data_IF_238191839030
#
_entry.id   IF_238191839030
#
_cell.length_a   1.000
_cell.length_b   1.000
_cell.length_c   1.000
_cell.angle_alpha   90.00
_cell.angle_beta   90.00
_cell.angle_gamma   90.00
#
_symmetry.space_group_name_H-M   'P 1'
#
loop_
_entity.id
_entity.type
_entity.pdbx_description
1 polymer ?
#
# COMPACT_ATOMS: atom_id res chain seq x y z
N UNK A 1 -13.54 22.53 8.79
CA UNK A 1 -13.37 22.73 7.18
C UNK A 1 -14.56 22.08 6.62
N UNK A 2 -15.21 22.64 5.73
CA UNK A 2 -16.13 21.82 4.91
C UNK A 2 -15.84 21.33 3.60
N UNK A 3 -16.03 20.24 4.27
CA UNK A 3 -15.27 19.20 3.43
C UNK A 3 -16.26 18.75 1.92
N UNK A 4 -17.88 19.41 1.54
CA UNK A 4 -18.51 19.07 0.56
C UNK A 4 -17.40 20.73 -0.20
N UNK A 5 -17.92 21.74 0.41
CA UNK A 5 -16.91 22.86 -0.29
C UNK A 5 -15.48 22.62 -0.68
N UNK A 6 -14.83 21.94 -0.40
CA UNK A 6 -13.51 21.35 -0.59
C UNK A 6 -13.61 20.75 -1.92
N UNK A 7 -14.65 19.38 -1.66
CA UNK A 7 -14.55 18.30 -2.48
C UNK A 7 -14.88 18.99 -4.09
N UNK A 8 -15.91 20.15 -3.94
CA UNK A 8 -16.23 20.98 -5.16
C UNK A 8 -15.35 21.76 -5.74
N UNK A 9 -14.49 22.47 -4.41
CA UNK A 9 -13.43 23.09 -5.74
C UNK A 9 -12.39 22.60 -6.25
N UNK A 10 -12.00 21.25 -5.52
CA UNK A 10 -11.28 20.53 -6.05
C UNK A 10 -11.58 20.00 -7.60
N UNK A 11 -12.47 19.61 -7.64
CA UNK A 11 -13.07 19.06 -8.66
C UNK A 11 -12.53 20.29 -10.13
N UNK A 12 -13.39 21.65 -9.45
CA UNK A 12 -13.41 22.61 -10.39
C UNK A 12 -11.48 23.06 -10.71
N UNK A 13 -11.01 23.43 -9.68
CA UNK A 13 -9.60 23.30 -9.98
C UNK A 13 -8.93 22.54 -10.81
N UNK A 14 -9.00 21.10 -10.45
CA UNK A 14 -8.66 20.03 -11.82
C UNK A 14 -9.03 20.27 -13.24
N UNK A 15 -10.40 20.14 -13.00
CA UNK A 15 -10.99 21.04 -14.25
C UNK A 15 -10.03 22.07 -15.47
N UNK A 16 -9.72 23.17 -14.59
CA UNK A 16 -9.64 24.32 -15.11
C UNK A 16 -8.04 24.04 -15.21
N UNK A 17 -7.29 23.37 -14.66
CA UNK A 17 -5.88 23.36 -14.73
C UNK A 17 -5.76 22.33 -15.83
N UNK A 18 -6.23 21.21 -15.90
CA UNK A 18 -6.45 20.80 -17.50
C UNK A 18 -6.53 20.64 -18.09
N UNK A 19 -8.01 21.28 -18.47
CA UNK A 19 -8.69 22.23 -19.82
C UNK A 19 -9.11 20.69 -20.38
N UNK A 20 -8.51 21.35 -21.89
CA UNK A 20 -9.00 20.13 -22.46
C UNK A 20 -7.79 18.88 -22.55
N UNK A 21 -6.64 19.13 -21.64
CA UNK A 21 -5.67 17.77 -21.67
C UNK A 21 -6.31 16.40 -21.02
N UNK A 22 -5.42 15.59 -21.30
CA UNK A 22 -4.84 14.23 -20.54
C UNK A 22 -4.48 14.13 -19.38
N UNK A 23 -4.86 13.73 -18.20
CA UNK A 23 -4.14 13.54 -17.00
C UNK A 23 -4.27 11.93 -17.21
N UNK A 24 -3.44 11.46 -15.77
CA UNK A 24 -3.13 9.87 -15.25
C UNK A 24 -3.09 10.15 -13.93
N UNK A 25 -3.87 9.35 -13.50
CA UNK A 25 -3.59 8.76 -11.84
C UNK A 25 -2.86 7.15 -12.04
N UNK A 26 -2.22 6.65 -11.21
CA UNK A 26 -1.86 5.35 -10.41
C UNK A 26 -2.90 4.97 -9.40
N UNK A 27 -3.88 3.69 -9.64
CA UNK A 27 -4.65 3.72 -7.99
C UNK A 27 -3.81 2.67 -7.45
N UNK A 28 -3.40 2.49 -6.52
CA UNK A 28 -2.50 2.04 -5.27
C UNK A 28 -3.48 1.13 -4.53
N UNK A 29 -5.33 1.48 -4.36
CA UNK A 29 -5.95 0.62 -3.45
C UNK A 29 -5.92 1.37 -2.11
N UNK A 30 -4.56 2.27 -2.30
CA UNK A 30 -5.26 2.87 -0.63
C UNK A 30 -6.32 4.30 -0.72
N UNK A 31 -6.80 4.66 0.31
CA UNK A 31 -7.94 5.70 0.58
C UNK A 31 -7.46 7.02 -0.31
N UNK A 32 -6.10 7.47 -0.26
CA UNK A 32 -5.51 8.67 -0.87
C UNK A 32 -5.95 8.79 -1.99
N UNK A 33 -5.25 7.53 -2.90
CA UNK A 33 -4.92 7.31 -4.65
C UNK A 33 -6.74 7.40 -4.89
N UNK A 34 -7.60 6.27 -4.38
CA UNK A 34 -9.01 6.15 -4.27
C UNK A 34 -9.91 7.48 -4.12
N UNK A 35 -9.50 8.30 -3.34
CA UNK A 35 -9.99 10.13 -3.63
C UNK A 35 -9.47 10.47 -4.82
N UNK A 36 -8.52 10.46 -5.00
CA UNK A 36 -7.87 11.42 -6.23
C UNK A 36 -8.68 11.02 -7.63
N UNK A 37 -8.69 9.63 -7.78
CA UNK A 37 -9.31 8.47 -8.64
C UNK A 37 -10.43 8.97 -8.76
N UNK A 38 -11.63 9.48 -8.07
CA UNK A 38 -12.63 9.84 -8.06
C UNK A 38 -12.60 11.30 -8.09
N UNK A 39 -12.32 11.93 -7.71
CA UNK A 39 -12.31 13.56 -7.59
C UNK A 39 -11.81 14.07 -8.94
N UNK A 40 -10.77 13.38 -9.57
CA UNK A 40 -10.20 13.38 -11.23
C UNK A 40 -11.27 12.70 -11.94
N UNK A 41 -11.82 11.77 -11.94
CA UNK A 41 -12.71 11.35 -12.33
C UNK A 41 -14.20 12.19 -13.19
N UNK A 42 -14.66 12.83 -11.85
CA UNK A 42 -15.93 13.77 -11.84
C UNK A 42 -15.55 14.92 -12.51
N UNK A 43 -14.17 15.25 -11.81
CA UNK A 43 -13.71 16.45 -12.85
C UNK A 43 -13.80 16.05 -14.60
N UNK A 44 -12.96 15.12 -15.03
CA UNK A 44 -12.32 14.90 -16.41
C UNK A 44 -13.51 13.72 -17.21
N UNK A 45 -13.79 13.44 -16.41
CA UNK A 45 -14.32 11.77 -16.97
C UNK A 45 -13.51 11.23 -17.85
N UNK A 46 -13.82 10.54 -19.34
CA UNK A 46 -12.60 9.99 -20.14
C UNK A 46 -11.20 10.80 -20.05
N UNK A 47 -10.90 12.09 -19.91
CA UNK A 47 -9.92 12.53 -20.12
C UNK A 47 -8.94 11.78 -18.51
N UNK A 48 -9.33 11.49 -17.08
CA UNK A 48 -8.65 10.80 -16.85
C UNK A 48 -8.55 9.59 -16.73
N UNK A 49 -7.02 8.90 -17.52
CA UNK A 49 -6.73 7.64 -17.57
C UNK A 49 -5.90 7.08 -16.32
N UNK A 50 -6.89 6.21 -15.10
CA UNK A 50 -6.65 5.15 -14.15
C UNK A 50 -6.09 4.31 -14.59
N UNK A 51 -4.82 4.27 -14.00
CA UNK A 51 -4.12 2.58 -13.91
C UNK A 51 -4.57 1.91 -12.83
N UNK A 52 -3.99 0.80 -12.79
CA UNK A 52 -3.94 -0.48 -11.49
C UNK A 52 -2.65 -1.15 -12.18
N UNK A 53 -1.90 -0.75 -11.02
CA UNK A 53 -0.49 -2.04 -11.65
C UNK A 53 -0.18 -3.26 -10.31
N UNK A 54 -0.46 -3.93 -11.11
CA UNK A 54 -0.13 -5.34 -10.41
C UNK A 54 1.10 -5.77 -9.96
N UNK A 55 1.82 -5.46 -9.11
CA UNK A 55 2.89 -5.80 -8.72
C UNK A 55 3.43 -6.98 -7.89
N UNK A 56 2.35 -7.96 -8.34
CA UNK A 56 2.53 -9.27 -7.42
C UNK A 56 2.71 -8.96 -5.57
N UNK A 57 3.05 -8.17 -5.02
CA UNK A 57 3.39 -7.54 -3.88
C UNK A 57 1.72 -7.27 -3.16
N UNK A 58 1.03 -7.20 -3.73
CA UNK A 58 -0.49 -6.86 -2.84
C UNK A 58 -1.04 -8.12 -2.21
N UNK A 59 -2.26 -7.27 -0.89
CA UNK A 59 -2.70 -8.83 -0.66
C UNK A 59 -3.57 -9.79 -0.92
N UNK A 60 -4.17 -10.54 -0.49
CA UNK A 60 -5.22 -11.55 -1.36
C UNK A 60 -6.29 -10.85 -1.37
N UNK A 61 -6.78 -10.85 -3.10
CA UNK A 61 -7.99 -10.36 -3.40
C UNK A 61 -8.15 -8.96 -3.77
N UNK A 62 -6.86 -8.19 -3.25
CA UNK A 62 -6.72 -6.75 -3.01
C UNK A 62 -6.83 -6.39 -4.33
N UNK A 63 -5.95 -6.69 -5.31
CA UNK A 63 -6.77 -6.30 -6.93
C UNK A 63 -8.16 -5.93 -6.84
N UNK A 64 -8.78 -7.22 -7.01
CA UNK A 64 -9.93 -7.49 -7.43
C UNK A 64 -10.75 -7.10 -6.87
N UNK A 65 -11.07 -6.45 -4.92
CA UNK A 65 -11.75 -5.57 -4.49
C UNK A 65 -11.60 -3.98 -5.02
N UNK A 66 -9.88 -4.01 -4.91
CA UNK A 66 -10.14 -2.36 -5.36
C UNK A 66 -10.93 -2.36 -7.05
N UNK A 67 -10.96 -3.04 -7.86
CA UNK A 67 -11.21 -2.86 -9.25
C UNK A 67 -12.96 -3.09 -9.17
N UNK A 68 -13.10 -4.65 -8.18
CA UNK A 68 -14.87 -4.09 -8.20
C UNK A 68 -15.01 -2.43 -7.49
N UNK A 69 -14.78 -1.75 -6.41
CA UNK A 69 -15.06 -0.60 -6.45
C UNK A 69 -15.33 0.60 -6.85
N UNK A 70 -14.09 0.08 -7.99
CA UNK A 70 -14.20 1.21 -9.18
C UNK A 70 -14.94 1.11 -10.11
N UNK A 71 -15.47 -0.17 -10.90
CA UNK A 71 -16.43 -0.48 -11.29
C UNK A 71 -17.91 0.23 -10.84
N UNK A 72 -18.21 -0.51 -9.68
CA UNK A 72 -19.21 -0.12 -8.86
C UNK A 72 -19.60 1.94 -9.25
N UNK A 73 -18.82 2.16 -8.90
CA UNK A 73 -18.73 3.70 -9.01
C UNK A 73 -18.53 4.22 -10.59
N UNK A 74 -18.53 3.21 -11.51
CA UNK A 74 -18.75 3.68 -12.98
C UNK A 74 -17.31 4.27 -13.44
N UNK A 75 -16.14 3.98 -12.59
CA UNK A 75 -14.81 4.78 -12.78
C UNK A 75 -13.81 3.41 -13.78
N UNK A 76 -13.52 3.67 -15.46
CA UNK A 76 -12.49 2.65 -16.05
C UNK A 76 -11.48 2.95 -15.51
N UNK A 77 -10.36 1.55 -15.19
CA UNK A 77 -9.65 0.91 -14.43
C UNK A 77 -8.93 0.31 -15.59
N UNK A 78 -7.69 0.55 -16.03
CA UNK A 78 -6.91 -0.12 -16.85
C UNK A 78 -5.64 -0.47 -16.14
N UNK A 79 -6.02 -2.60 -16.21
CA UNK A 79 -4.85 -3.30 -15.43
C UNK A 79 -3.88 -3.80 -16.04
N UNK A 80 -2.66 -3.25 -15.40
CA UNK A 80 -1.43 -3.28 -15.97
C UNK A 80 -0.28 -4.29 -14.94
N UNK A 81 -0.36 -5.78 -15.76
CA UNK A 81 0.34 -6.70 -15.67
C UNK A 81 1.95 -5.92 -15.27
N UNK A 82 2.25 -6.06 -14.35
CA UNK A 82 4.16 -6.01 -14.22
C UNK A 82 4.66 -6.24 -13.16
N UNK A 83 3.72 -7.61 -12.54
CA UNK A 83 4.44 -8.54 -11.65
C UNK A 83 5.95 -9.05 -11.90
N UNK A 84 5.84 -9.33 -12.80
CA UNK A 84 7.21 -9.86 -13.42
C UNK A 84 8.18 -8.81 -13.56
N UNK A 85 8.33 -8.02 -13.82
CA UNK A 85 8.88 -6.57 -13.32
C UNK A 85 10.06 -6.32 -12.51
N UNK A 86 8.39 -6.44 -11.03
CA UNK A 86 8.87 -6.40 -9.69
C UNK A 86 9.82 -7.71 -9.32
N UNK A 87 9.36 -8.75 -9.11
CA UNK A 87 9.58 -10.13 -9.03
C UNK A 87 11.12 -9.85 -9.47
N UNK A 88 11.71 -9.59 -10.19
CA UNK A 88 12.89 -9.31 -11.39
C UNK A 88 13.47 -8.37 -10.81
N UNK A 89 13.10 -7.70 -10.21
CA UNK A 89 13.98 -6.30 -9.98
C UNK A 89 14.09 -6.41 -8.17
N UNK A 90 13.26 -7.54 -7.31
CA UNK A 90 13.36 -7.95 -5.93
C UNK A 90 14.63 -9.56 -5.95
N UNK A 91 14.81 -10.16 -7.14
CA UNK A 91 15.61 -11.18 -7.42
C UNK A 91 16.86 -11.02 -6.62
N UNK A 92 17.42 -11.51 -5.47
CA UNK A 92 18.58 -11.94 -4.52
C UNK A 92 18.36 -10.82 -3.73
N UNK A 93 17.63 -9.67 -4.00
CA UNK A 93 17.47 -8.38 -2.69
C UNK A 93 17.08 -8.56 -1.62
N UNK A 94 18.37 -8.93 -0.32
CA UNK A 94 18.01 -8.84 0.80
C UNK A 94 17.83 -7.78 1.99
N UNK A 95 18.44 -6.70 1.30
CA UNK A 95 18.17 -5.50 2.26
C UNK A 95 17.01 -4.76 2.18
N UNK A 96 16.88 -4.27 3.48
CA UNK A 96 15.62 -3.51 2.71
C UNK A 96 15.53 -1.98 2.53
N UNK A 97 17.02 -1.14 2.79
CA UNK A 97 16.65 -0.22 1.91
C UNK A 97 16.77 -0.49 0.14
N UNK A 98 17.19 -1.74 0.04
CA UNK A 98 17.84 -1.74 -1.28
C UNK A 98 16.03 -2.31 -2.20
N UNK A 99 15.27 -3.41 -1.23
CA UNK A 99 14.05 -3.47 -2.11
C UNK A 99 13.57 -2.32 -1.77
N UNK A 100 13.41 -1.42 -0.89
CA UNK A 100 11.88 -0.35 -1.09
C UNK A 100 12.94 0.36 -2.06
N UNK A 101 13.61 0.34 -2.86
CA UNK A 101 14.53 1.36 -3.49
C UNK A 101 14.63 0.61 -4.99
N UNK A 102 14.17 -0.89 -5.08
CA UNK A 102 14.35 -1.66 -6.09
C UNK A 102 12.45 -1.36 -6.51
N UNK A 103 11.55 -1.44 -5.51
CA UNK A 103 10.34 -1.50 -5.70
C UNK A 103 10.07 0.22 -6.48
N UNK A 104 10.26 1.03 -5.83
CA UNK A 104 10.15 2.63 -6.05
C UNK A 104 10.84 2.45 -7.39
N UNK A 105 11.79 2.16 -7.20
CA UNK A 105 12.06 2.73 -8.87
C UNK A 105 11.69 2.05 -10.08
N UNK A 106 11.31 0.62 -9.94
CA UNK A 106 10.40 -0.41 -10.87
C UNK A 106 9.35 0.49 -11.27
N UNK A 107 8.37 1.28 -10.40
CA UNK A 107 7.43 1.27 -10.24
C UNK A 107 7.04 2.71 -11.60
N UNK A 108 8.51 3.51 -10.90
CA UNK A 108 8.19 4.83 -11.18
C UNK A 108 8.79 5.33 -12.43
N UNK A 109 10.16 4.43 -12.46
CA UNK A 109 10.90 4.86 -13.87
C UNK A 109 10.82 3.82 -14.77
N UNK A 110 10.36 2.98 -14.16
CA UNK A 110 9.65 1.50 -15.44
C UNK A 110 8.66 1.75 -15.68
N UNK A 111 7.25 1.21 -14.80
CA UNK A 111 6.40 0.85 -15.47
C UNK A 111 5.65 2.26 -15.61
N UNK A 112 5.17 3.15 -14.74
CA UNK A 112 4.57 4.09 -14.78
C UNK A 112 5.41 5.04 -15.76
N UNK A 113 6.70 5.83 -15.41
CA UNK A 113 6.92 6.41 -16.61
C UNK A 113 6.72 5.60 -18.08
N UNK A 114 6.58 4.82 -18.42
CA UNK A 114 6.25 4.37 -19.83
C UNK A 114 5.26 4.53 -20.08
N UNK A 115 3.85 4.34 -18.77
CA UNK A 115 2.64 4.04 -19.18
C UNK A 115 2.15 5.82 -19.40
N UNK A 116 3.00 6.93 -18.29
CA UNK A 116 2.83 8.30 -18.87
C UNK A 116 2.92 8.57 -20.30
N UNK A 117 4.35 8.24 -21.15
CA UNK A 117 4.55 8.52 -21.70
C UNK A 117 3.64 7.99 -22.79
N UNK A 118 3.33 7.05 -23.12
CA UNK A 118 2.24 6.36 -23.96
C UNK A 118 1.30 6.25 -23.91
N UNK A 119 0.75 6.97 -22.71
CA UNK A 119 -0.63 7.69 -22.96
C UNK A 119 -1.04 9.15 -23.37
N UNK A 120 -0.09 10.06 -23.97
CA UNK A 120 0.20 11.43 -23.87
C UNK A 120 -0.25 12.58 -23.00
N UNK A 121 -0.71 11.86 -21.86
CA UNK A 121 -1.09 12.80 -20.14
C UNK A 121 0.05 13.74 -20.55
N UNK A 122 -0.47 15.11 -20.21
CA UNK A 122 0.08 16.40 -19.66
C UNK A 122 0.33 16.45 -17.87
N UNK A 123 -0.33 16.06 -17.27
CA UNK A 123 -1.17 16.06 -15.97
C UNK A 123 -1.20 14.57 -15.13
N UNK A 124 -0.19 14.55 -14.38
CA UNK A 124 -0.42 13.71 -12.81
C UNK A 124 -1.08 13.83 -11.72
N UNK A 125 -2.33 13.19 -11.32
CA UNK A 125 -3.17 13.24 -10.42
C UNK A 125 -2.44 12.25 -9.19
N UNK A 126 -1.74 13.26 -8.35
CA UNK A 126 -0.93 12.30 -7.08
C UNK A 126 -2.13 12.47 -5.44
N UNK A 127 -1.74 11.26 -5.14
CA UNK A 127 -2.25 11.45 -3.55
C UNK A 127 -1.75 11.65 -2.32
N UNK A 128 -0.56 12.75 -2.63
CA UNK A 128 -0.33 13.29 -1.49
C UNK A 128 -0.55 14.59 -0.26
N UNK A 129 -0.70 13.39 0.53
CA UNK A 129 -1.35 14.41 1.86
C UNK A 129 -0.33 14.98 2.71
N UNK A 130 -0.79 16.36 3.16
CA UNK A 130 -0.10 16.89 4.48
C UNK A 130 0.57 16.26 5.20
N UNK A 131 0.31 15.47 6.00
CA UNK A 131 0.68 14.35 6.73
C UNK A 131 2.44 14.56 6.09
N UNK A 132 2.32 13.76 4.76
CA UNK A 132 4.02 13.21 3.86
C UNK A 132 4.25 14.43 4.01
N UNK A 133 3.74 16.08 3.49
CA UNK A 133 4.24 17.37 3.46
C UNK A 133 5.35 17.65 5.16
N UNK A 134 4.53 17.08 5.94
CA UNK A 134 5.12 17.60 7.75
C UNK A 134 6.12 16.35 7.69
N UNK A 135 5.88 15.32 7.37
CA UNK A 135 6.95 14.31 7.37
C UNK A 135 8.29 14.61 6.94
N UNK A 136 8.53 15.10 5.22
CA UNK A 136 9.37 15.41 4.70
C UNK A 136 9.85 16.91 5.45
N UNK A 137 9.46 17.49 5.67
CA UNK A 137 9.64 19.05 6.62
C UNK A 137 10.53 18.50 7.85
N UNK A 138 9.97 17.63 8.90
CA UNK A 138 10.33 16.93 9.41
C UNK A 138 11.56 15.94 9.91
N UNK A 139 12.34 16.18 8.40
CA UNK A 139 13.13 15.13 8.16
C UNK A 139 12.80 13.33 8.45
N UNK A 140 11.74 13.11 8.68
CA UNK A 140 11.45 11.81 9.15
C UNK A 140 11.27 11.15 7.67
N UNK A 141 10.69 11.64 6.69
CA UNK A 141 10.75 11.87 5.10
C UNK A 141 11.94 12.09 4.20
N UNK A 142 12.58 11.92 3.39
CA UNK A 142 13.20 12.38 2.25
C UNK A 142 12.86 13.35 1.55
N UNK A 143 11.51 13.24 0.81
CA UNK A 143 10.81 14.08 0.46
C UNK A 143 9.56 13.21 0.18
N UNK A 144 8.37 14.45 0.31
CA UNK A 144 7.01 14.29 0.33
C UNK A 144 7.03 13.63 -1.26
N UNK A 145 7.14 13.87 -2.24
CA UNK A 145 7.37 13.74 -3.67
C UNK A 145 8.14 12.61 -3.93
N UNK A 146 7.68 11.47 -4.35
CA UNK A 146 8.94 10.01 -4.21
C UNK A 146 9.83 10.34 -5.73
N UNK A 147 8.98 11.39 -6.32
CA UNK A 147 10.01 11.68 -7.81
C UNK A 147 10.97 12.32 -7.80
N UNK A 148 10.76 13.20 -6.68
CA UNK A 148 11.79 14.30 -6.52
C UNK A 148 12.89 13.86 -5.63
N UNK A 149 12.81 12.42 -4.81
CA UNK A 149 13.53 11.71 -4.28
C UNK A 149 14.58 11.01 -5.06
N UNK A 150 13.72 10.70 -6.12
CA UNK A 150 14.66 9.89 -7.17
C UNK A 150 15.12 10.93 -7.89
N UNK A 151 15.44 11.72 -7.90
CA UNK A 151 15.81 13.35 -8.15
C UNK A 151 15.25 12.99 -9.99
N UNK A 152 14.09 13.17 -10.35
CA UNK A 152 13.05 13.23 -11.16
C UNK A 152 12.20 14.40 -11.45
N UNK A 153 12.37 15.45 -12.09
CA UNK A 153 12.04 16.71 -12.60
C UNK A 153 10.74 16.04 -13.31
N UNK A 154 9.47 15.69 -13.15
CA UNK A 154 8.59 15.11 -13.95
C UNK A 154 8.76 15.71 -14.85
N UNK A 155 8.32 17.46 -15.31
CA UNK A 155 8.41 17.86 -16.27
C UNK A 155 9.59 17.61 -17.04
N UNK A 156 10.67 17.84 -16.61
CA UNK A 156 11.83 17.41 -17.54
C UNK A 156 11.99 15.84 -18.43
N UNK A 157 11.74 15.44 -17.28
CA UNK A 157 11.82 13.56 -17.28
C UNK A 157 10.82 12.84 -18.31
N UNK A 158 9.69 13.78 -18.10
CA UNK A 158 8.21 12.86 -18.49
C UNK A 158 7.16 13.91 -19.39
N UNK A 159 7.25 15.52 -19.42
CA UNK A 159 6.78 16.25 -19.21
C UNK A 159 5.31 16.56 -19.11
N UNK A 160 5.30 16.00 -18.10
CA UNK A 160 4.04 16.35 -17.39
C UNK A 160 4.15 17.24 -15.86
N UNK A 161 2.60 17.89 -15.43
CA UNK A 161 2.87 18.43 -14.63
C UNK A 161 2.10 17.78 -13.19
N UNK A 162 2.30 17.82 -12.14
CA UNK A 162 1.84 17.16 -10.91
C UNK A 162 0.63 17.96 -9.93
N UNK A 163 -0.37 17.16 -9.82
CA UNK A 163 -1.78 18.04 -9.28
C UNK A 163 -1.55 16.80 -8.12
N UNK A 164 -1.56 18.06 -7.10
CA UNK A 164 -1.45 17.00 -5.57
C UNK A 164 -3.21 17.44 -5.04
N UNK A 165 -4.26 17.21 -5.23
CA UNK A 165 -5.53 17.80 -4.44
C UNK A 165 -5.52 17.71 -3.02
N UNK A 166 -4.80 16.58 -2.57
CA UNK A 166 -5.11 16.44 -1.20
C UNK A 166 -4.10 17.17 -0.40
N UNK A 167 -3.39 18.00 -0.83
CA UNK A 167 -2.12 17.99 0.06
C UNK A 167 -2.28 19.01 1.45
N UNK A 168 -3.24 19.49 1.59
CA UNK A 168 -3.86 20.34 2.56
C UNK A 168 -4.56 19.53 3.44
N UNK A 169 -5.25 18.02 3.24
CA UNK A 169 -5.84 17.52 4.07
C UNK A 169 -4.82 16.37 4.84
N UNK A 170 -4.96 16.28 6.25
CA UNK A 170 -4.43 14.72 6.97
C UNK A 170 -5.67 13.82 7.26
N UNK A 171 -4.84 12.77 7.26
CA UNK A 171 -5.41 11.33 6.96
C UNK A 171 -6.88 11.37 7.66
N UNK A 172 -7.61 12.01 8.28
CA UNK A 172 -9.17 11.96 9.01
C UNK A 172 -9.93 12.60 8.13
N UNK A 173 -9.29 13.99 7.55
CA UNK A 173 -9.79 15.00 6.10
C UNK A 173 -9.93 14.05 5.00
N UNK A 174 -9.40 13.18 4.55
CA UNK A 174 -8.88 12.37 3.35
C UNK A 174 -10.54 11.24 4.05
N UNK A 175 -10.46 10.47 5.06
CA UNK A 175 -11.10 9.45 5.22
C UNK A 175 -12.79 10.15 5.14
N UNK A 176 -12.81 11.04 5.27
CA UNK A 176 -14.02 12.22 5.43
C UNK A 176 -14.62 12.29 4.08
N UNK A 177 -13.55 13.35 3.13
CA UNK A 177 -13.57 13.11 1.51
C UNK A 177 -14.06 12.13 0.85
N UNK A 178 -13.39 10.73 1.51
CA UNK A 178 -13.96 9.75 0.58
C UNK A 178 -15.21 9.29 1.33
N UNK A 179 -15.51 9.48 2.59
CA UNK A 179 -17.23 9.20 2.95
C UNK A 179 -17.95 9.78 1.80
N UNK A 180 -17.89 11.37 1.41
CA UNK A 180 -18.30 12.33 1.04
C UNK A 180 -18.28 11.76 -0.47
N UNK A 181 -18.00 11.41 -1.10
CA UNK A 181 -17.65 10.97 -2.64
C UNK A 181 -18.18 9.51 -2.42
N UNK A 182 -18.93 9.27 -1.80
CA UNK A 182 -18.94 7.43 -2.01
C UNK A 182 -18.10 6.81 -1.54
N UNK A 183 -16.88 6.39 -1.64
CA UNK A 183 -16.03 5.23 -1.61
C UNK A 183 -16.56 4.14 -0.79
N UNK A 184 -16.99 2.77 -0.81
CA UNK A 184 -17.00 1.69 0.34
C UNK A 184 -16.21 1.95 1.14
N UNK A 185 -16.90 1.55 2.64
CA UNK A 185 -16.08 1.78 3.72
C UNK A 185 -14.91 0.83 3.46
N UNK A 186 -14.86 -0.29 3.34
CA UNK A 186 -13.69 -1.31 3.01
C UNK A 186 -12.66 -0.43 2.43
N UNK A 187 -12.49 0.08 1.29
CA UNK A 187 -11.07 0.85 1.01
C UNK A 187 -11.16 2.35 2.11
N UNK A 188 -11.86 2.98 2.68
CA UNK A 188 -12.28 4.15 3.26
C UNK A 188 -11.21 3.71 4.45
N UNK A 189 -11.67 2.66 5.11
CA UNK A 189 -11.17 2.18 6.47
C UNK A 189 -10.09 1.44 6.51
N UNK A 190 -9.54 1.24 5.49
CA UNK A 190 -8.15 0.50 5.38
C UNK A 190 -7.25 0.48 6.32
N UNK A 191 -6.58 -0.19 7.03
CA UNK A 191 -5.47 -0.33 7.27
C UNK A 191 -4.28 0.24 6.63
N UNK A 192 -3.11 1.12 7.02
CA UNK A 192 -2.33 1.43 6.37
C UNK A 192 -1.39 0.33 5.98
N UNK A 193 -0.86 0.61 4.31
CA UNK A 193 0.31 -0.58 3.76
C UNK A 193 1.11 0.12 3.18
N UNK A 194 2.84 -0.61 3.13
CA UNK A 194 3.44 0.39 3.13
C UNK A 194 3.87 0.49 1.37
N UNK A 195 4.45 1.20 0.76
CA UNK A 195 4.34 1.39 -0.63
C UNK A 195 5.11 0.49 -1.15
N UNK A 196 5.70 -0.48 -0.78
CA UNK A 196 6.54 -2.07 -1.04
C UNK A 196 5.55 -3.02 -0.89
N UNK A 197 4.50 -2.95 -0.15
CA UNK A 197 3.18 -3.60 0.31
C UNK A 197 3.97 -4.94 1.08
N UNK A 198 3.82 -6.12 -0.08
CA UNK A 198 4.30 -7.69 1.80
C UNK A 198 5.81 -7.33 1.15
N UNK A 199 6.63 -6.97 -0.19
CA UNK A 199 7.91 -7.26 0.27
C UNK A 199 8.36 -6.70 1.35
N UNK A 200 7.90 -5.52 2.62
CA UNK A 200 8.03 -5.22 4.02
C UNK A 200 8.23 -6.20 4.53
N UNK A 201 7.45 -7.22 4.67
CA UNK A 201 6.87 -8.13 5.25
C UNK A 201 7.05 -9.45 5.18
N UNK A 202 8.33 -9.33 4.17
CA UNK A 202 9.45 -10.47 4.11
C UNK A 202 11.17 -10.18 4.35
N UNK A 203 11.67 -11.05 5.48
CA UNK A 203 12.96 -10.74 5.56
C UNK A 203 13.83 -11.48 5.09
N UNK A 204 14.88 -11.13 4.18
CA UNK A 204 15.10 -11.65 3.13
C UNK A 204 15.06 -11.47 2.21
N UNK A 205 14.97 -12.65 1.04
CA UNK A 205 14.83 -12.46 -0.35
C UNK A 205 13.13 -12.63 -0.67
N UNK A 206 12.73 -12.00 -1.91
CA UNK A 206 11.15 -12.02 -1.79
C UNK A 206 11.29 -13.08 -3.33
N UNK A 207 10.58 -13.83 -2.78
CA UNK A 207 9.94 -15.02 -3.94
C UNK A 207 8.30 -15.68 -4.16
N UNK A 208 8.23 -15.72 -5.37
CA UNK A 208 6.61 -16.15 -5.47
C UNK A 208 5.98 -16.88 -4.25
N UNK A 209 6.73 -18.11 -3.67
CA UNK A 209 6.49 -19.00 -3.18
C UNK A 209 6.32 -18.01 -1.50
N UNK A 210 7.42 -16.96 -1.37
CA UNK A 210 7.11 -16.59 0.34
C UNK A 210 6.29 -15.43 0.33
N UNK A 211 6.26 -14.88 -1.10
CA UNK A 211 4.71 -14.23 -1.00
C UNK A 211 3.49 -14.60 -0.97
N UNK A 212 3.59 -16.06 -1.42
CA UNK A 212 1.85 -16.53 -1.30
C UNK A 212 1.61 -16.94 -0.23
N UNK A 213 2.99 -17.82 0.47
CA UNK A 213 3.06 -17.58 2.34
C UNK A 213 2.65 -16.56 2.99
N UNK A 214 3.29 -15.94 3.22
CA UNK A 214 2.86 -14.22 4.04
C UNK A 214 1.57 -13.84 3.70
N UNK A 215 1.07 -13.61 2.24
CA UNK A 215 -0.58 -12.94 1.63
C UNK A 215 -1.30 -14.35 2.33
N UNK A 216 -1.04 -15.64 2.48
CA UNK A 216 -2.15 -16.44 2.96
C UNK A 216 -2.00 -16.24 4.61
N UNK A 217 -0.89 -16.03 5.05
CA UNK A 217 -0.97 -15.33 6.75
C UNK A 217 -1.00 -14.21 7.08
N UNK A 218 -0.92 -13.18 5.71
CA UNK A 218 -1.66 -12.00 6.71
C UNK A 218 -3.70 -12.07 6.67
N UNK A 219 -3.85 -12.92 5.42
CA UNK A 219 -5.15 -13.24 5.36
C UNK A 219 -5.92 -13.80 6.90
N UNK A 220 -5.35 -14.71 7.40
CA UNK A 220 -5.69 -15.47 8.58
C UNK A 220 -5.57 -14.39 9.72
N UNK A 221 -4.59 -13.31 9.68
CA UNK A 221 -4.40 -12.76 10.75
C UNK A 221 -5.43 -11.40 10.67
N UNK A 222 -6.11 -11.07 9.27
CA UNK A 222 -6.58 -10.39 8.92
C UNK A 222 -8.07 -10.41 9.62
N UNK A 223 -8.49 -11.96 9.36
CA UNK A 223 -9.94 -12.67 9.25
C UNK A 223 -10.48 -12.69 10.80
N UNK A 224 -8.54 -13.16 11.80
CA UNK A 224 -9.07 -13.12 13.12
C UNK A 224 -9.11 -11.93 14.07
N UNK A 225 -8.26 -10.95 13.81
CA UNK A 225 -8.57 -9.84 14.12
C UNK A 225 -9.27 -8.92 13.76
N UNK A 226 -10.70 -9.23 12.70
CA UNK A 226 -11.15 -8.27 12.18
C UNK A 226 -12.50 -8.29 13.58
N UNK A 227 -12.42 -6.34 13.39
CA UNK A 227 -13.05 -5.97 14.54
C UNK A 227 -12.60 -5.19 15.87
N UNK A 228 -11.09 -5.69 16.21
CA UNK A 228 -10.69 -5.21 16.91
C UNK A 228 -9.82 -3.41 16.38
N UNK A 229 -10.63 -2.61 17.19
CA UNK A 229 -9.80 -1.19 17.13
C UNK A 229 -8.51 -1.61 17.42
N UNK A 230 -7.80 -1.34 16.70
CA UNK A 230 -6.02 -1.30 16.78
C UNK A 230 -5.80 -0.55 15.49
N UNK A 231 -4.46 0.09 15.50
CA UNK A 231 -3.68 0.98 14.42
C UNK A 231 -3.39 -0.33 13.16
N UNK A 232 -2.98 -1.13 13.85
CA UNK A 232 -2.36 -2.30 12.51
C UNK A 232 -2.08 -3.49 12.92
N UNK A 233 -2.33 -4.66 12.24
CA UNK A 233 -1.74 -5.99 12.24
C UNK A 233 -1.55 -6.71 11.17
N UNK A 234 -0.69 -7.30 11.07
CA UNK A 234 0.60 -7.85 9.94
C UNK A 234 1.09 -9.29 10.40
N UNK A 235 1.48 -10.26 9.33
CA UNK A 235 2.38 -11.48 9.07
C UNK A 235 3.62 -10.96 8.55
N UNK A 236 4.66 -11.21 9.28
CA UNK A 236 5.81 -11.01 8.53
C UNK A 236 6.49 -12.48 8.50
N UNK A 237 7.23 -13.21 7.14
CA UNK A 237 7.72 -14.17 7.18
C UNK A 237 9.20 -14.16 7.35
N UNK A 238 10.03 -14.58 8.42
CA UNK A 238 11.41 -14.66 8.43
C UNK A 238 12.05 -15.48 7.46
N UNK A 239 13.43 -14.95 7.30
CA UNK A 239 14.27 -15.75 6.38
C UNK A 239 14.73 -17.17 7.10
N UNK A 240 15.22 -17.23 7.97
CA UNK A 240 15.33 -18.33 9.32
C UNK A 240 14.26 -19.77 8.95
N UNK A 241 15.10 -20.85 8.98
CA UNK A 241 14.02 -22.46 9.24
C UNK A 241 14.04 -22.42 11.00
N UNK A 242 12.58 -23.29 11.95
CA UNK A 242 12.56 -23.63 12.85
C UNK A 242 12.84 -25.63 12.65
N UNK A 243 12.86 -26.07 13.70
CA UNK A 243 12.41 -27.18 14.12
C UNK A 243 11.35 -27.68 13.87
N UNK A 244 10.15 -28.52 13.45
CA UNK A 244 9.46 -28.84 13.64
C UNK A 244 8.89 -30.05 13.69
N UNK A 245 7.83 -30.95 13.94
CA UNK A 245 7.15 -31.94 14.07
C UNK A 245 6.03 -32.37 13.21
N UNK A 246 5.98 -33.03 12.17
CA UNK A 246 4.32 -33.55 11.17
C UNK A 246 4.14 -34.91 10.76
N UNK A 247 3.54 -35.31 11.11
CA UNK A 247 2.99 -36.30 10.82
C UNK A 247 3.93 -37.72 11.79
N UNK A 248 4.29 -37.18 12.56
CA UNK A 248 5.50 -38.07 13.50
C UNK A 248 6.52 -37.51 13.22
N UNK A 249 7.22 -36.97 12.27
CA UNK A 249 8.29 -36.47 11.42
C UNK A 249 9.07 -35.43 12.26
N UNK A 250 10.47 -35.40 12.27
CA UNK A 250 10.70 -34.29 12.22
C UNK A 250 11.13 -33.57 11.33
N UNK A 251 11.25 -31.98 10.78
CA UNK A 251 10.59 -31.42 9.60
C UNK A 251 11.67 -29.90 9.88
N UNK A 252 11.97 -29.13 8.64
CA UNK A 252 12.96 -27.52 9.21
C UNK A 252 11.47 -27.10 7.97
N UNK A 253 10.80 -26.18 8.90
CA UNK A 253 10.03 -25.23 8.63
C UNK A 253 10.04 -23.71 8.87
N UNK A 254 9.14 -23.15 8.25
CA UNK A 254 9.13 -21.67 7.71
C UNK A 254 8.23 -20.85 8.95
N UNK A 255 8.65 -19.70 9.63
CA UNK A 255 8.86 -18.72 10.85
C UNK A 255 8.00 -18.02 10.25
N UNK A 256 6.51 -17.76 11.08
CA UNK A 256 6.23 -16.27 10.55
C UNK A 256 5.85 -15.62 11.92
N UNK A 257 6.04 -14.28 12.03
CA UNK A 257 5.66 -13.62 13.25
C UNK A 257 4.44 -12.71 13.22
N UNK A 258 3.52 -12.52 13.78
CA UNK A 258 2.19 -12.05 13.57
C UNK A 258 2.51 -10.93 15.05
N UNK A 259 2.30 -9.91 14.21
CA UNK A 259 2.60 -8.28 14.95
C UNK A 259 0.90 -7.46 15.07
N UNK A 260 0.98 -7.03 16.08
CA UNK A 260 -0.39 -6.09 16.00
C UNK A 260 -0.28 -5.05 17.10
N UNK A 261 -0.15 -3.78 16.90
CA UNK A 261 -0.65 -2.83 17.25
C UNK A 261 -0.57 -1.73 17.61
N UNK A 262 -1.11 -0.73 18.44
CA UNK A 262 -1.73 0.21 18.36
C UNK A 262 -0.91 1.62 18.51
N UNK A 263 -1.30 2.97 18.06
CA UNK A 263 -0.95 3.64 18.06
C UNK A 263 -1.64 4.48 17.47
N UNK A 264 -1.19 6.42 17.98
CA UNK A 264 -2.24 7.32 17.56
C UNK A 264 -1.78 7.60 16.09
N UNK A 265 -0.34 7.86 16.01
CA UNK A 265 0.49 8.81 14.38
C UNK A 265 1.78 7.85 14.01
N UNK A 266 1.62 6.69 14.24
CA UNK A 266 2.75 5.80 13.73
C UNK A 266 4.39 6.28 13.93
N UNK A 267 4.23 7.30 15.27
CA UNK A 267 5.52 7.07 15.57
C UNK A 267 5.98 6.79 17.06
N UNK A 268 4.98 6.62 17.83
CA UNK A 268 5.15 5.70 18.84
C UNK A 268 3.47 4.28 18.71
N UNK A 269 4.40 3.01 18.87
CA UNK A 269 3.37 2.12 19.06
C UNK A 269 3.66 1.20 19.77
N UNK A 270 2.99 0.62 20.16
CA UNK A 270 2.64 -0.40 21.90
C UNK A 270 2.13 -2.04 21.01
N UNK A 271 2.56 -2.66 21.30
CA UNK A 271 2.18 -4.19 21.27
C UNK A 271 0.66 -4.45 21.93
N UNK A 272 -0.62 -5.20 21.10
CA UNK A 272 -1.41 -4.94 21.77
C UNK A 272 -2.13 -6.07 22.62
N UNK A 273 -2.60 -5.98 23.50
CA UNK A 273 -2.74 -7.62 24.29
C UNK A 273 -3.77 -8.13 23.30
N UNK A 274 -3.33 -9.38 22.57
CA UNK A 274 -4.40 -10.23 21.59
C UNK A 274 -5.18 -11.10 22.96
N UNK A 275 -6.22 -11.59 22.52
CA UNK A 275 -6.68 -12.10 23.70
C UNK A 275 -6.20 -13.37 22.87
N UNK A 276 -5.73 -14.56 24.21
CA UNK A 276 -4.71 -15.96 24.17
C UNK A 276 -5.84 -16.73 23.11
N UNK A 277 -6.81 -16.98 23.33
CA UNK A 277 -7.57 -17.70 22.36
C UNK A 277 -7.55 -17.01 20.97
N UNK A 278 -7.53 -16.01 20.28
CA UNK A 278 -7.33 -15.64 19.29
C UNK A 278 -6.05 -16.01 18.51
N UNK A 279 -4.96 -15.99 19.50
CA UNK A 279 -3.42 -16.16 19.02
C UNK A 279 -3.28 -17.68 19.00
N UNK A 280 -4.08 -18.56 19.84
CA UNK A 280 -3.94 -20.02 19.72
C UNK A 280 -4.89 -20.29 18.34
N UNK A 281 -6.08 -19.47 17.79
CA UNK A 281 -6.70 -19.92 16.18
C UNK A 281 -5.42 -19.39 15.64
N UNK A 282 -5.05 -18.21 15.13
CA UNK A 282 -4.07 -17.92 14.54
C UNK A 282 -3.19 -18.77 14.00
N UNK A 283 -2.31 -19.24 15.17
CA UNK A 283 -1.50 -19.81 15.28
C UNK A 283 -1.46 -21.59 14.84
N UNK A 284 -3.00 -22.11 15.07
CA UNK A 284 -3.20 -22.96 14.63
C UNK A 284 -3.02 -23.01 12.73
N UNK A 285 -4.06 -21.89 12.46
CA UNK A 285 -4.71 -21.65 11.05
C UNK A 285 -2.83 -21.58 10.23
N UNK A 286 -1.63 -20.57 11.05
CA UNK A 286 -0.92 -20.82 9.86
C UNK A 286 0.41 -21.55 10.22
N UNK A 287 -0.05 -22.48 10.97
CA UNK A 287 1.38 -23.24 11.33
C UNK A 287 0.50 -24.60 10.26
N UNK A 288 -0.82 -24.67 9.74
CA UNK A 288 -1.36 -25.20 8.96
C UNK A 288 -0.97 -25.03 7.48
N UNK A 289 0.15 -23.92 6.79
CA UNK A 289 -0.03 -23.73 5.72
C UNK A 289 1.83 -24.26 5.65
N UNK A 290 0.93 -25.02 4.07
CA UNK A 290 2.43 -25.76 3.77
C UNK A 290 3.88 -25.62 4.27
N UNK A 291 4.55 -26.14 4.47
CA UNK A 291 5.97 -25.63 4.89
C UNK A 291 6.15 -24.56 6.37
N UNK A 292 5.20 -24.17 6.93
CA UNK A 292 5.11 -23.56 7.93
C UNK A 292 4.73 -24.65 9.09
N UNK A 293 5.98 -23.88 10.09
CA UNK A 293 5.42 -25.09 11.55
C UNK A 293 5.81 -24.19 12.98
N UNK A 294 6.64 -22.82 12.70
CA UNK A 294 6.35 -21.64 13.71
C UNK A 294 5.58 -20.62 14.06
N UNK A 295 4.46 -20.27 14.61
CA UNK A 295 3.94 -18.79 14.68
C UNK A 295 4.83 -18.24 15.77
N UNK A 296 5.20 -17.29 15.87
CA UNK A 296 5.26 -16.02 16.69
C UNK A 296 4.51 -15.06 16.89
N UNK A 297 4.81 -14.40 18.10
CA UNK A 297 3.96 -12.97 18.33
C UNK A 297 4.92 -12.02 19.06
N UNK A 298 4.91 -10.83 17.89
CA UNK A 298 6.04 -9.48 18.19
C UNK A 298 5.09 -8.61 19.46
N UNK A 299 6.24 -8.73 20.37
CA UNK A 299 6.14 -7.47 21.31
C UNK A 299 6.52 -6.35 21.39
N UNK A 300 7.45 -6.39 20.91
CA UNK A 300 8.29 -5.16 20.56
C UNK A 300 8.13 -3.70 20.45
N UNK A 301 7.85 -2.74 21.24
CA UNK A 301 7.41 -1.38 20.57
C UNK A 301 8.12 -0.54 19.64
N UNK A 302 7.28 0.32 19.40
CA UNK A 302 8.24 1.51 18.68
C UNK A 302 7.81 2.29 19.27
N UNK A 303 9.77 2.94 19.53
CA UNK A 303 10.75 2.50 19.42
C UNK A 303 11.11 1.72 20.44
N UNK A 304 11.93 0.44 20.15
CA UNK A 304 13.07 0.43 19.06
C UNK A 304 12.92 -0.41 18.20
N UNK A 305 11.93 -0.67 17.80
CA UNK A 305 11.30 -1.31 16.29
C UNK A 305 10.58 -0.59 15.40
N UNK A 306 10.07 -1.05 14.35
CA UNK A 306 9.15 -0.06 13.27
C UNK A 306 8.62 -0.98 13.25
N UNK A 307 7.13 -0.41 12.53
CA UNK A 307 5.85 -1.27 12.69
C UNK A 307 6.17 -2.15 11.78
N UNK A 308 6.41 -1.22 10.12
CA UNK A 308 7.19 -3.07 9.40
C UNK A 308 8.17 -3.30 9.74
N UNK A 309 9.09 -4.42 9.24
CA UNK A 309 9.70 -5.35 9.50
C UNK A 309 11.02 -5.23 8.31
N UNK A 310 10.74 -4.55 7.39
CA UNK A 310 11.82 -3.75 6.23
C UNK A 310 10.97 -3.20 5.43
#
# INVERSE_FOLDING_TARGET
>A
MDYKSFVEQQILSIRETVGDGLAINALSGGVDSSVVTVLGHRALGDRLKTVFIDNALMREGEPQQVMHAMADMCIPVEVVDARRDFLQALAGVTDPEAKRNAVTQTFYKKVFGDLVRQSGAKYLLHGTILTDIEETVAGIKRQHNILAQLGIDPQQAYGYHVLEPLETLRKDGVREVARLLGLPPGLARRMPFPGPALATRIVGEVTEERLATVRAATAIVEEELAGMNVFQYLAVFLNDKATGIRDGKREFGQIIVVRCVDSVDARIATAVEVPWEKLNRISARITAIPGVNRCLYDLTPKPPATIEYV
#
